data_IF_383961472536
#
_entry.id   IF_383961472536
#
_cell.length_a   1.000
_cell.length_b   1.000
_cell.length_c   1.000
_cell.angle_alpha   90.00
_cell.angle_beta   90.00
_cell.angle_gamma   90.00
#
_symmetry.space_group_name_H-M   'P 1'
#
loop_
_entity.id
_entity.type
_entity.pdbx_description
1 polymer ?
#
# COMPACT_ATOMS: atom_id res chain seq x y z
N UNK A 1 -8.55 -3.74 10.16
CA UNK A 1 -8.84 -5.19 10.01
C UNK A 1 -7.63 -5.36 10.05
N UNK A 2 -7.21 -6.39 10.48
CA UNK A 2 -6.29 -7.17 10.56
C UNK A 2 -6.13 -8.03 9.72
N UNK A 3 -4.95 -7.91 8.57
CA UNK A 3 -5.23 -9.23 7.64
C UNK A 3 -3.72 -9.81 7.56
N UNK A 4 -3.46 -10.97 7.78
CA UNK A 4 -2.20 -11.74 8.12
C UNK A 4 -2.07 -12.55 6.61
N UNK A 5 -1.24 -12.21 6.10
CA UNK A 5 -1.10 -13.07 4.51
C UNK A 5 0.19 -14.11 4.97
N UNK A 6 0.09 -15.37 5.05
CA UNK A 6 0.65 -16.53 5.13
C UNK A 6 1.59 -16.18 3.59
N UNK A 7 2.95 -15.79 4.20
CA UNK A 7 4.40 -15.60 3.12
C UNK A 7 4.82 -16.84 3.25
N UNK A 8 4.25 -17.67 1.88
CA UNK A 8 5.30 -19.07 1.58
C UNK A 8 6.65 -18.58 1.37
N UNK A 9 7.39 -19.52 1.29
CA UNK A 9 9.01 -19.33 1.28
C UNK A 9 9.54 -18.51 0.45
N UNK A 10 8.79 -18.69 -0.76
CA UNK A 10 9.12 -17.13 -1.72
C UNK A 10 8.65 -16.30 -2.14
N UNK A 11 7.98 -15.56 -1.17
CA UNK A 11 7.21 -14.18 -1.25
C UNK A 11 7.81 -13.34 0.01
N UNK A 12 8.66 -12.76 -0.55
CA UNK A 12 9.78 -11.76 0.14
C UNK A 12 9.06 -10.54 -0.04
N UNK A 13 7.64 -10.52 -0.24
CA UNK A 13 6.46 -9.15 -0.65
C UNK A 13 5.25 -9.53 -0.15
N UNK A 14 5.19 -8.83 0.66
CA UNK A 14 3.57 -8.64 0.73
C UNK A 14 3.10 -6.90 0.79
N UNK A 15 2.09 -6.91 1.14
CA UNK A 15 1.15 -5.50 0.96
C UNK A 15 -0.10 -5.57 1.28
N UNK A 16 -0.71 -4.44 1.07
CA UNK A 16 -2.34 -3.97 0.94
C UNK A 16 -2.52 -3.15 -0.20
N UNK A 17 -3.41 -3.09 -0.50
CA UNK A 17 -4.39 -2.09 -1.58
C UNK A 17 -5.20 -1.53 -0.92
N UNK A 18 -5.34 -0.06 0.05
CA UNK A 18 -6.72 0.42 0.11
C UNK A 18 -7.09 1.60 -0.82
N UNK A 19 -8.17 1.06 -1.13
CA UNK A 19 -9.24 2.25 -1.87
C UNK A 19 -9.84 2.98 -0.58
N UNK A 20 -9.52 4.55 -1.46
CA UNK A 20 -10.41 6.07 -0.77
C UNK A 20 -11.55 6.39 -1.75
N UNK A 21 -12.45 6.86 -1.27
CA UNK A 21 -13.05 7.67 -2.08
C UNK A 21 -12.82 9.23 -2.35
N UNK A 22 -11.93 9.68 -1.63
CA UNK A 22 -11.36 11.11 -1.32
C UNK A 22 -9.89 10.77 -0.59
N UNK A 23 -9.56 12.07 -1.05
CA UNK A 23 -8.02 12.05 -0.61
C UNK A 23 -8.28 12.25 0.94
N UNK A 24 -8.85 13.29 1.36
CA UNK A 24 -9.06 13.83 3.14
C UNK A 24 -9.02 12.09 3.72
N UNK A 25 -10.01 10.99 3.28
CA UNK A 25 -9.93 9.87 3.78
C UNK A 25 -8.74 9.27 3.65
N UNK A 26 -7.81 9.21 3.21
CA UNK A 26 -6.76 8.57 3.34
C UNK A 26 -6.13 9.34 4.29
N UNK A 27 -5.73 10.55 4.11
CA UNK A 27 -4.91 11.25 4.91
C UNK A 27 -5.47 11.34 6.69
N UNK A 28 -6.54 11.35 6.28
CA UNK A 28 -6.99 11.11 8.07
C UNK A 28 -6.86 9.64 8.64
N UNK A 29 -6.79 8.97 7.56
CA UNK A 29 -6.63 7.42 8.22
C UNK A 29 -4.91 7.23 8.33
N UNK A 30 -4.17 8.09 7.97
CA UNK A 30 -2.49 7.77 7.33
C UNK A 30 -1.74 8.65 8.96
N UNK A 31 -2.70 9.99 9.36
CA UNK A 31 -2.52 10.89 10.64
C UNK A 31 -2.64 9.85 11.71
N UNK A 32 -3.71 9.04 11.69
CA UNK A 32 -4.05 8.33 13.31
C UNK A 32 -3.04 7.96 14.14
N UNK A 33 -3.02 8.09 15.47
CA UNK A 33 -1.72 7.72 15.61
C UNK A 33 -1.71 6.26 16.18
N UNK A 34 -2.91 5.75 15.96
CA UNK A 34 -3.01 4.04 16.22
C UNK A 34 -2.22 3.52 14.79
N UNK A 35 -2.49 3.84 13.71
CA UNK A 35 -1.65 4.00 12.54
C UNK A 35 -0.18 4.18 12.28
N UNK A 36 0.18 5.38 12.98
CA UNK A 36 1.60 6.07 12.90
C UNK A 36 2.30 4.54 14.06
N UNK A 37 1.65 4.51 15.12
CA UNK A 37 2.01 3.91 16.16
C UNK A 37 2.28 2.14 15.71
N UNK A 38 1.83 1.48 15.09
CA UNK A 38 1.79 0.00 14.12
C UNK A 38 3.06 0.14 13.27
N UNK A 39 2.98 1.37 12.32
CA UNK A 39 3.78 1.57 10.82
C UNK A 39 5.46 1.71 11.68
N UNK A 40 5.22 2.65 12.87
CA UNK A 40 6.51 2.92 13.68
C UNK A 40 6.93 1.50 14.47
N UNK A 41 6.09 0.98 14.66
CA UNK A 41 6.63 -0.61 15.49
C UNK A 41 7.06 -1.55 14.39
N UNK A 42 6.98 -1.34 12.96
CA UNK A 42 7.65 -2.10 11.91
C UNK A 42 8.24 -2.20 10.98
N UNK A 43 8.62 -0.70 10.97
CA UNK A 43 9.19 0.51 9.80
C UNK A 43 10.98 -0.50 9.89
N UNK A 44 11.89 -1.13 10.56
CA UNK A 44 12.74 -1.67 10.61
C UNK A 44 13.21 -3.15 10.65
N UNK A 45 11.72 -3.59 9.83
CA UNK A 45 11.44 -5.69 9.52
C UNK A 45 12.12 -5.62 8.22
N UNK A 46 12.23 -4.45 7.82
CA UNK A 46 12.14 -4.40 6.42
C UNK A 46 12.74 -3.41 5.61
N UNK A 47 12.26 -3.77 3.81
CA UNK A 47 12.19 -2.08 3.01
C UNK A 47 10.79 -2.08 2.91
N UNK A 48 10.20 -0.34 3.40
CA UNK A 48 8.57 -0.40 3.25
C UNK A 48 8.82 0.59 2.14
N UNK A 49 7.66 0.28 0.66
CA UNK A 49 7.09 1.13 0.24
C UNK A 49 5.66 1.12 -0.01
N UNK A 50 5.37 2.51 -0.41
CA UNK A 50 3.90 3.19 -0.67
C UNK A 50 3.94 4.07 -1.94
N UNK A 51 2.69 3.84 -2.30
CA UNK A 51 2.51 4.47 -3.36
C UNK A 51 1.11 5.12 -3.05
N UNK A 52 0.59 6.17 -3.63
CA UNK A 52 -0.83 6.27 -3.59
C UNK A 52 -1.21 7.12 -5.65
N UNK A 53 -2.38 6.89 -5.99
CA UNK A 53 -2.54 7.36 -7.48
C UNK A 53 -3.88 7.23 -7.43
N UNK A 54 -4.27 7.85 -8.29
CA UNK A 54 -6.26 8.32 -8.68
C UNK A 54 -6.40 7.17 -9.70
N UNK A 55 -7.42 6.67 -9.85
CA UNK A 55 -7.87 5.77 -10.70
C UNK A 55 -9.60 6.20 -11.10
N UNK A 56 -9.81 5.93 -12.27
CA UNK A 56 -10.98 6.03 -12.44
C UNK A 56 -12.08 4.85 -12.33
N UNK A 57 -11.37 3.58 -12.04
CA UNK A 57 -12.24 2.78 -11.31
C UNK A 57 -12.25 1.60 -10.31
N UNK A 58 -13.19 1.25 -10.02
CA UNK A 58 -12.69 0.42 -8.61
C UNK A 58 -12.41 -0.95 -9.02
N UNK A 59 -12.36 -1.55 -9.91
CA UNK A 59 -12.69 -2.96 -10.00
C UNK A 59 -11.57 -3.73 -9.58
N UNK A 60 -11.58 -4.50 -8.61
CA UNK A 60 -10.64 -5.36 -8.08
C UNK A 60 -9.33 -6.12 -8.81
N UNK A 61 -10.00 -6.63 -10.23
CA UNK A 61 -8.83 -7.24 -10.80
C UNK A 61 -7.78 -5.90 -11.79
N UNK A 62 -8.36 -5.00 -11.45
CA UNK A 62 -8.12 -3.75 -12.20
C UNK A 62 -6.95 -3.08 -11.06
N UNK A 63 -7.33 -2.94 -10.14
CA UNK A 63 -6.46 -2.44 -8.75
C UNK A 63 -5.27 -3.29 -8.81
N UNK A 64 -5.27 -4.74 -8.50
CA UNK A 64 -4.73 -6.24 -8.34
C UNK A 64 -3.73 -5.63 -9.38
N UNK A 65 -4.07 -5.49 -10.71
CA UNK A 65 -3.02 -5.69 -11.79
C UNK A 65 -2.25 -4.03 -11.79
N UNK A 66 -2.44 -3.08 -11.45
CA UNK A 66 -2.24 -1.86 -11.84
C UNK A 66 -1.14 -1.80 -10.17
N UNK A 67 -1.30 -2.08 -8.91
CA UNK A 67 -0.54 -2.69 -7.68
C UNK A 67 0.41 -3.38 -8.54
N UNK A 68 0.24 -4.47 -9.10
CA UNK A 68 1.03 -5.61 -9.06
C UNK A 68 2.08 -5.04 -10.15
N UNK A 69 2.06 -4.27 -11.03
CA UNK A 69 2.90 -3.57 -12.41
C UNK A 69 3.82 -3.09 -11.06
N UNK A 70 4.27 -2.43 -10.13
CA UNK A 70 4.89 -1.53 -8.83
C UNK A 70 5.71 -2.62 -8.36
N UNK A 71 4.75 -3.43 -7.68
CA UNK A 71 5.60 -4.58 -6.84
C UNK A 71 6.36 -5.44 -7.57
N UNK A 72 6.38 -5.34 -9.01
CA UNK A 72 6.83 -6.63 -9.75
C UNK A 72 8.49 -5.89 -10.51
N UNK A 73 8.17 -4.86 -10.18
CA UNK A 73 8.96 -3.79 -10.87
C UNK A 73 9.06 -3.41 -12.68
N UNK A 74 7.67 -3.55 -13.41
CA UNK A 74 7.36 -3.69 -14.30
C UNK A 74 7.21 -2.17 -14.49
N UNK A 75 6.98 -1.39 -13.37
CA UNK A 75 6.48 -0.06 -13.44
C UNK A 75 7.08 0.76 -12.52
N UNK A 76 7.80 1.97 -12.35
CA UNK A 76 9.07 2.29 -11.58
C UNK A 76 7.65 3.07 -10.40
N UNK A 77 8.37 3.25 -9.04
CA UNK A 77 7.37 3.74 -7.97
C UNK A 77 7.25 4.98 -8.45
N UNK A 78 5.65 5.49 -8.16
CA UNK A 78 5.52 7.09 -8.33
C UNK A 78 6.34 7.60 -7.45
N UNK A 79 7.20 8.83 -7.45
CA UNK A 79 7.70 10.24 -6.56
C UNK A 79 6.26 10.70 -6.01
N UNK A 80 6.38 10.36 -4.27
CA UNK A 80 5.42 11.68 -4.05
C UNK A 80 5.66 13.07 -4.33
N UNK A 81 4.18 13.60 -4.70
CA UNK A 81 5.02 15.02 -5.07
C UNK A 81 5.34 15.50 -3.22
N UNK A 82 6.00 16.31 -2.93
CA UNK A 82 6.71 17.08 -1.49
C UNK A 82 5.41 17.99 -1.41
#
# INVERSE_FOLDING_TARGET
MWLWVDMGPRMNRSGSITVWTAHEHLMDFVARPDHRRIVHAHRDRGTLRSATWTAPFTSPAALRESAWRLVSGAAPWPTTPT
#
